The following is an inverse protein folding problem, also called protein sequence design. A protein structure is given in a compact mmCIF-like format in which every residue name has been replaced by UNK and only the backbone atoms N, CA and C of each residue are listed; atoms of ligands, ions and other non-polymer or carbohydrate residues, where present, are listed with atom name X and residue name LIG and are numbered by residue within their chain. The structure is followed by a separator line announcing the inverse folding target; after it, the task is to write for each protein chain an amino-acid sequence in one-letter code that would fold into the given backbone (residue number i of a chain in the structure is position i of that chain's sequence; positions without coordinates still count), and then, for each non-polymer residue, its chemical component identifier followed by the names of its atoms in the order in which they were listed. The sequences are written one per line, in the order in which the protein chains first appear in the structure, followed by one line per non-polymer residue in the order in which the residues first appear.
data_IF_562993009981
#
_entry.id   IF_562993009981
#
_cell.length_a   1.000
_cell.length_b   1.000
_cell.length_c   1.000
_cell.angle_alpha   90.00
_cell.angle_beta   90.00
_cell.angle_gamma   90.00
#
_symmetry.space_group_name_H-M   'P 1'
#
loop_
_entity.id
_entity.type
_entity.pdbx_description
1 polymer ?
#
# COMPACT_ATOMS: atom_id res chain seq x y z
N UNK A 1 -28.84 -8.81 -44.57
CA UNK A 1 -27.91 -7.84 -43.68
C UNK A 1 -28.34 -7.40 -42.51
N UNK A 2 -29.72 -7.23 -42.12
CA UNK A 2 -30.53 -6.92 -40.65
C UNK A 2 -29.65 -7.67 -39.58
N UNK A 3 -29.76 -8.98 -39.96
CA UNK A 3 -29.62 -9.99 -38.58
C UNK A 3 -28.02 -10.24 -38.36
N UNK A 4 -27.42 -9.77 -38.83
CA UNK A 4 -25.66 -9.51 -38.80
C UNK A 4 -25.90 -8.66 -37.72
N UNK A 5 -26.51 -7.58 -37.63
CA UNK A 5 -25.80 -6.67 -37.18
C UNK A 5 -26.97 -6.97 -35.72
N UNK A 6 -27.70 -7.46 -35.69
CA UNK A 6 -28.01 -7.74 -34.25
C UNK A 6 -27.07 -8.62 -33.19
N UNK A 7 -26.85 -9.86 -34.36
CA UNK A 7 -25.71 -10.61 -33.44
C UNK A 7 -24.30 -9.64 -32.74
N UNK A 8 -24.05 -8.88 -33.60
CA UNK A 8 -23.00 -7.89 -33.29
C UNK A 8 -22.95 -7.20 -32.03
N UNK A 9 -24.41 -6.57 -32.01
CA UNK A 9 -24.62 -5.46 -30.56
C UNK A 9 -25.02 -6.71 -29.47
N UNK A 10 -25.72 -7.94 -29.72
CA UNK A 10 -26.07 -8.49 -28.54
C UNK A 10 -23.78 -9.09 -27.98
N UNK A 11 -23.11 -9.57 -29.02
CA UNK A 11 -22.08 -9.23 -28.65
C UNK A 11 -21.06 -8.75 -28.02
N UNK A 12 -21.38 -7.33 -28.96
CA UNK A 12 -20.74 -6.66 -27.78
C UNK A 12 -21.55 -5.90 -26.60
N UNK A 13 -22.89 -5.85 -26.05
CA UNK A 13 -23.30 -6.13 -25.00
C UNK A 13 -22.76 -7.12 -23.97
N UNK A 14 -22.69 -8.38 -24.32
CA UNK A 14 -21.87 -9.49 -23.72
C UNK A 14 -20.63 -9.08 -23.27
N UNK A 15 -19.55 -8.91 -23.67
CA UNK A 15 -18.96 -8.26 -23.40
C UNK A 15 -18.68 -7.28 -22.43
N UNK A 16 -19.41 -6.57 -22.93
CA UNK A 16 -19.86 -4.83 -21.68
C UNK A 16 -20.11 -5.22 -20.53
N UNK A 17 -20.06 -6.23 -19.68
CA UNK A 17 -20.39 -7.08 -18.68
C UNK A 17 -19.02 -7.31 -17.89
N UNK A 18 -17.50 -6.38 -17.97
CA UNK A 18 -16.69 -5.94 -17.24
C UNK A 18 -17.53 -6.10 -15.71
N UNK A 19 -17.71 -6.73 -14.76
CA UNK A 19 -17.94 -6.45 -13.72
C UNK A 19 -18.15 -5.45 -12.91
N UNK A 20 -19.40 -4.55 -12.33
CA UNK A 20 -19.07 -3.54 -11.71
C UNK A 20 -18.59 -3.48 -10.51
N UNK A 21 -17.51 -3.18 -10.43
CA UNK A 21 -17.48 -3.17 -8.74
C UNK A 21 -18.23 -2.71 -7.49
N UNK A 22 -18.96 -3.48 -7.07
CA UNK A 22 -19.78 -3.01 -5.62
C UNK A 22 -18.60 -2.24 -4.32
N UNK A 23 -18.35 -1.58 -3.91
CA UNK A 23 -17.63 -0.99 -3.48
C UNK A 23 -18.12 -1.00 -1.93
N UNK A 24 -19.81 -1.08 -1.41
CA UNK A 24 -20.37 -1.64 -0.65
C UNK A 24 -19.90 -3.09 0.41
N UNK A 25 -19.43 -4.08 -0.52
CA UNK A 25 -19.38 -5.48 -0.47
C UNK A 25 -18.13 -5.97 -0.93
N UNK A 26 -17.53 -5.54 0.47
CA UNK A 26 -15.79 -5.30 1.44
C UNK A 26 -15.80 -6.78 1.56
N UNK A 27 -16.51 -7.60 1.87
CA UNK A 27 -16.25 -9.27 2.03
C UNK A 27 -15.55 -10.17 1.05
N UNK A 28 -15.70 -9.68 0.20
CA UNK A 28 -15.42 -10.60 -1.37
C UNK A 28 -14.04 -9.47 -1.60
N UNK A 29 -13.37 -9.02 -0.71
CA UNK A 29 -12.12 -8.73 -0.89
C UNK A 29 -10.91 -8.78 0.46
N UNK A 30 -10.19 -9.79 0.26
CA UNK A 30 -9.05 -9.45 1.20
C UNK A 30 -7.84 -8.40 0.97
N UNK A 31 -8.37 -6.79 1.36
CA UNK A 31 -7.22 -5.83 1.43
C UNK A 31 -5.69 -6.54 2.24
N UNK A 32 -5.84 -7.38 3.27
CA UNK A 32 -4.45 -7.85 3.94
C UNK A 32 -3.55 -8.49 2.45
N UNK A 33 -4.51 -9.31 1.48
CA UNK A 33 -3.36 -9.52 0.39
C UNK A 33 -2.66 -9.15 -0.21
N UNK A 34 -2.85 -7.81 -0.34
CA UNK A 34 -1.80 -6.37 -1.38
C UNK A 34 -0.71 -7.62 -1.85
N UNK A 35 0.19 -7.81 -0.42
CA UNK A 35 1.52 -7.94 -0.53
C UNK A 35 1.52 -9.67 -1.51
N UNK A 36 0.67 -10.45 -1.22
CA UNK A 36 0.58 -11.37 -2.35
C UNK A 36 0.10 -10.93 -3.91
N UNK A 37 -0.44 -10.22 -4.12
CA UNK A 37 -0.40 -9.96 -5.45
C UNK A 37 0.73 -9.27 -6.20
N UNK A 38 1.38 -8.51 -5.62
CA UNK A 38 2.96 -7.67 -6.10
C UNK A 38 3.92 -8.69 -5.54
N UNK A 39 4.69 -9.20 -6.39
CA UNK A 39 6.04 -9.88 -5.81
C UNK A 39 7.23 -8.58 -5.34
N UNK A 40 7.49 -8.63 -4.02
CA UNK A 40 8.95 -7.99 -3.69
C UNK A 40 10.33 -8.94 -3.91
N UNK A 41 11.19 -8.10 -4.14
CA UNK A 41 12.40 -8.77 -4.35
C UNK A 41 12.80 -9.07 -3.10
N UNK A 42 13.91 -9.90 -3.35
CA UNK A 42 14.47 -11.05 -2.09
C UNK A 42 15.27 -10.40 -1.78
N UNK A 43 15.35 -10.38 0.16
CA UNK A 43 15.42 -9.20 0.81
C UNK A 43 15.28 -7.86 1.17
N UNK A 44 13.86 -7.74 0.49
CA UNK A 44 13.08 -7.38 0.97
C UNK A 44 12.28 -7.34 2.50
N UNK A 45 12.82 -8.49 3.23
CA UNK A 45 11.74 -8.85 4.40
C UNK A 45 12.59 -8.30 5.27
N UNK A 46 14.64 -8.55 5.36
CA UNK A 46 15.20 -8.57 6.41
C UNK A 46 14.18 -7.24 7.32
N UNK A 47 14.64 -5.78 7.13
CA UNK A 47 14.43 -4.88 7.67
C UNK A 47 13.03 -4.63 7.88
N UNK A 48 12.19 -5.62 7.29
CA UNK A 48 10.69 -5.53 7.79
C UNK A 48 10.43 -6.56 8.93
N UNK A 49 11.30 -7.82 8.98
CA UNK A 49 11.48 -8.51 10.09
C UNK A 49 11.99 -8.08 11.47
N UNK A 50 13.08 -7.25 10.48
CA UNK A 50 13.62 -6.52 12.41
C UNK A 50 12.90 -5.77 12.84
N UNK A 51 12.37 -4.92 11.95
CA UNK A 51 11.44 -4.13 12.74
C UNK A 51 10.34 -4.53 13.57
N UNK A 52 9.35 -5.58 12.65
CA UNK A 52 8.20 -6.33 13.45
C UNK A 52 8.61 -6.28 14.60
N UNK A 53 10.02 -7.55 15.41
CA UNK A 53 10.28 -7.78 16.43
C UNK A 53 10.48 -7.36 17.30
N UNK A 54 11.25 -5.70 16.72
CA UNK A 54 11.75 -4.61 17.61
C UNK A 54 10.47 -3.83 18.00
N UNK A 55 9.40 -3.61 17.07
CA UNK A 55 8.23 -2.66 17.69
C UNK A 55 7.15 -3.63 18.31
N UNK A 56 7.09 -4.90 17.85
CA UNK A 56 6.34 -5.63 18.22
C UNK A 56 4.70 -5.81 17.30
N UNK A 57 5.09 -5.46 16.20
CA UNK A 57 4.23 -5.18 15.15
C UNK A 57 3.84 -6.22 14.27
N UNK A 58 2.42 -6.71 14.57
CA UNK A 58 1.89 -7.65 13.87
C UNK A 58 1.84 -7.79 12.37
N UNK A 59 2.77 -8.23 11.21
CA UNK A 59 2.35 -8.57 10.10
C UNK A 59 1.00 -8.90 10.06
N UNK A 60 0.43 -9.21 8.98
CA UNK A 60 -1.04 -9.44 8.54
C UNK A 60 -0.43 -10.93 8.43
N UNK A 61 -1.20 -12.00 8.74
CA UNK A 61 -1.05 -13.06 8.24
C UNK A 61 -1.62 -13.38 7.00
N UNK A 62 -1.36 -14.61 5.60
CA UNK A 62 -2.44 -15.36 4.73
C UNK A 62 -3.14 -15.91 5.50
N UNK A 63 -3.54 -15.96 6.45
CA UNK A 63 -4.60 -16.32 7.16
C UNK A 63 -5.68 -15.65 8.35
N UNK A 64 -5.80 -14.58 8.26
CA UNK A 64 -6.32 -13.42 8.73
C UNK A 64 -7.44 -12.59 7.64
N UNK A 65 -8.48 -13.00 7.58
CA UNK A 65 -9.27 -12.49 6.69
C UNK A 65 -10.05 -11.40 7.14
N UNK A 66 -9.41 -10.31 7.23
CA UNK A 66 -10.03 -8.90 7.26
C UNK A 66 -11.66 -8.68 7.94
N UNK A 67 -11.47 -8.58 9.38
CA UNK A 67 -12.70 -7.88 9.93
C UNK A 67 -11.39 -6.60 10.02
N UNK A 68 -12.30 -5.07 9.74
CA UNK A 68 -11.60 -3.62 10.57
C UNK A 68 -11.07 -3.80 11.81
N UNK A 69 -10.06 -4.65 12.46
CA UNK A 69 -9.74 -4.47 13.31
C UNK A 69 -7.74 -3.67 13.37
N UNK A 70 -8.57 -2.13 12.55
CA UNK A 70 -7.57 -1.63 12.90
C UNK A 70 -7.78 -1.53 14.17
N UNK A 71 -7.67 -2.25 15.56
CA UNK A 71 -7.26 -1.14 16.74
C UNK A 71 -6.62 0.16 16.55
N UNK A 72 -6.94 0.95 17.18
CA UNK A 72 -6.17 2.08 17.24
C UNK A 72 -4.51 1.75 17.87
N UNK A 73 -4.68 0.87 18.48
CA UNK A 73 -3.24 -0.17 18.78
C UNK A 73 -2.44 -0.29 17.71
N UNK A 74 -3.16 -1.21 16.71
CA UNK A 74 -2.67 -1.47 15.74
C UNK A 74 -1.83 -0.55 14.50
N UNK A 75 -2.73 0.38 14.60
CA UNK A 75 -2.39 1.65 13.53
C UNK A 75 -1.84 2.70 14.33
N UNK A 76 -1.68 2.42 15.66
CA UNK A 76 -0.08 3.60 16.37
C UNK A 76 0.77 2.96 16.43
N UNK A 77 1.07 1.85 16.57
CA UNK A 77 2.30 0.37 16.81
C UNK A 77 3.08 0.74 14.96
N UNK A 78 1.68 0.86 13.99
CA UNK A 78 2.09 0.81 13.10
C UNK A 78 2.84 2.10 12.61
N UNK A 79 3.04 3.28 13.33
CA UNK A 79 3.98 4.39 13.71
C UNK A 79 5.42 4.22 14.15
N UNK A 80 5.48 3.66 14.96
CA UNK A 80 6.81 3.27 15.23
C UNK A 80 7.31 2.27 14.27
N UNK A 81 6.78 1.12 14.28
CA UNK A 81 7.50 0.23 12.50
C UNK A 81 7.83 1.11 11.89
N UNK A 82 6.67 1.49 10.68
CA UNK A 82 7.15 2.65 9.66
C UNK A 82 8.83 3.32 10.26
N UNK A 83 8.33 4.06 11.18
CA UNK A 83 9.70 4.86 12.03
C UNK A 83 11.07 4.18 11.68
N UNK A 84 10.95 2.73 12.48
CA UNK A 84 12.25 1.83 12.34
C UNK A 84 12.25 1.51 10.78
N UNK A 85 11.93 1.22 10.25
CA UNK A 85 12.02 0.49 8.78
C UNK A 85 12.82 1.53 8.22
N UNK A 86 12.34 3.30 8.20
CA UNK A 86 12.79 4.21 7.54
C UNK A 86 14.05 4.70 8.30
N UNK A 87 14.50 4.53 9.49
CA UNK A 87 15.84 4.72 9.70
C UNK A 87 16.21 3.37 9.66
N UNK A 88 15.94 2.37 9.55
CA UNK A 88 17.14 1.23 9.02
C UNK A 88 17.39 1.75 7.54
N UNK A 89 16.68 1.87 6.94
CA UNK A 89 16.66 2.36 5.09
C UNK A 89 17.78 3.58 5.51
N UNK A 90 17.55 4.44 6.44
CA UNK A 90 18.56 5.75 6.35
C UNK A 90 18.22 6.80 5.05
N UNK A 91 16.45 7.10 5.23
CA UNK A 91 16.12 7.80 4.27
C UNK A 91 15.87 8.46 4.74
N UNK A 92 15.42 9.28 6.18
CA UNK A 92 15.06 10.32 6.51
C UNK A 92 15.90 11.49 7.11
N UNK A 93 15.89 13.04 6.74
CA UNK A 93 16.77 14.02 7.23
C UNK A 93 16.05 15.20 7.43
N UNK A 94 16.04 15.25 8.92
CA UNK A 94 15.72 16.55 10.13
C UNK A 94 14.19 16.28 9.83
N UNK A 95 13.56 15.27 10.38
CA UNK A 95 12.16 14.54 10.05
C UNK A 95 11.13 15.01 8.59
N UNK A 96 12.08 14.57 7.99
CA UNK A 96 11.75 14.57 6.30
C UNK A 96 12.56 13.55 5.34
N UNK A 97 11.29 12.84 4.32
CA UNK A 97 11.92 12.23 3.60
C UNK A 97 12.82 13.06 2.54
N UNK A 98 14.17 12.14 2.54
CA UNK A 98 14.95 13.10 2.04
C UNK A 98 15.30 11.91 0.20
N UNK A 99 14.96 12.25 -0.51
CA UNK A 99 14.49 11.74 -1.81
C UNK A 99 15.93 10.85 -2.44
N UNK A 100 17.05 11.80 -2.31
CA UNK A 100 18.38 11.35 -2.77
C UNK A 100 18.44 10.56 -2.14
N UNK A 101 18.54 10.30 -0.26
CA UNK A 101 18.89 8.82 0.13
C UNK A 101 18.08 7.78 0.06
N UNK A 102 16.69 8.00 -0.41
CA UNK A 102 15.87 6.69 -0.84
C UNK A 102 16.21 6.35 -2.07
N UNK A 103 16.77 7.04 -3.10
CA UNK A 103 17.13 6.30 -4.35
C UNK A 103 18.40 6.05 -4.03
N UNK A 104 19.12 6.27 -3.72
CA UNK A 104 20.62 5.55 -3.01
C UNK A 104 20.38 4.59 -2.48
N UNK A 105 19.33 4.39 -1.15
CA UNK A 105 19.11 3.04 -1.14
C UNK A 105 18.88 2.04 -1.42
N UNK A 106 17.63 2.41 -2.51
CA UNK A 106 17.40 1.30 -3.64
C UNK A 106 18.17 1.46 -4.22
N UNK A 107 18.73 1.78 -5.07
CA UNK A 107 19.89 1.48 -6.50
C UNK A 107 20.73 0.69 -5.84
N UNK A 108 21.61 0.88 -4.65
CA UNK A 108 22.83 0.04 -3.81
C UNK A 108 21.70 -1.20 -3.23
N UNK A 109 20.90 -1.17 -2.70
CA UNK A 109 20.19 -3.01 -2.22
C UNK A 109 19.29 -3.54 -3.84
N UNK A 110 19.14 -3.07 -4.56
CA UNK A 110 17.62 -3.35 -5.32
C UNK A 110 18.79 -3.66 -6.48
N UNK A 111 19.87 -3.24 -6.67
CA UNK A 111 20.81 -3.12 -8.04
C UNK A 111 20.32 -4.09 -9.21
N UNK A 112 19.82 -5.23 -9.00
CA UNK A 112 20.14 -6.00 -10.06
C UNK A 112 18.53 -6.14 -10.40
N UNK A 113 17.37 -5.36 -10.13
CA UNK A 113 16.02 -5.11 -9.91
C UNK A 113 15.14 -3.56 -10.36
N UNK A 114 16.03 -2.90 -11.78
CA UNK A 114 16.23 -1.67 -12.00
C UNK A 114 14.26 -1.45 -12.29
N UNK A 115 13.31 -2.43 -12.90
CA UNK A 115 11.74 -1.86 -12.53
C UNK A 115 11.64 -1.93 -11.65
N UNK A 116 11.51 -2.75 -10.23
CA UNK A 116 11.46 -2.34 -8.82
C UNK A 116 11.74 -1.07 -8.63
N UNK A 117 12.84 -1.23 -8.71
CA UNK A 117 14.18 0.77 -8.10
C UNK A 117 13.20 1.64 -8.67
N UNK A 118 12.82 1.65 -9.98
CA UNK A 118 12.16 2.73 -10.43
C UNK A 118 10.74 2.81 -10.02
N UNK A 119 9.80 1.86 -9.49
CA UNK A 119 8.28 1.71 -9.46
C UNK A 119 8.16 2.20 -7.66
N UNK A 120 9.78 1.95 -7.76
CA UNK A 120 9.45 2.30 -5.81
C UNK A 120 10.20 3.94 -5.52
N UNK A 121 10.95 4.37 -6.44
CA UNK A 121 11.15 5.51 -6.31
C UNK A 121 10.09 6.38 -7.07
N UNK A 122 9.62 5.82 -8.03
CA UNK A 122 8.33 6.65 -8.70
C UNK A 122 7.07 6.95 -7.07
N UNK A 123 6.95 6.06 -6.43
CA UNK A 123 6.01 5.54 -5.37
C UNK A 123 6.32 6.95 -3.80
N UNK A 124 7.43 6.45 -3.65
CA UNK A 124 8.09 7.77 -2.92
C UNK A 124 8.18 8.54 -3.48
N UNK A 125 8.41 9.48 -4.46
CA UNK A 125 8.46 10.59 -5.06
C UNK A 125 6.83 10.91 -5.53
N UNK A 126 5.89 10.27 -5.39
CA UNK A 126 4.51 10.93 -4.82
C UNK A 126 4.20 11.19 -3.50
N UNK A 127 4.78 10.37 -2.54
CA UNK A 127 4.32 10.21 -1.35
C UNK A 127 4.89 11.53 -0.29
N UNK A 128 5.93 11.79 -0.67
CA UNK A 128 6.48 12.96 0.13
C UNK A 128 6.43 14.35 -0.24
N UNK A 129 4.78 14.59 -0.60
CA UNK A 129 4.33 16.05 -1.06
C UNK A 129 3.13 16.52 -0.12
N UNK A 130 2.50 17.55 0.13
CA UNK A 130 1.78 18.78 1.55
C UNK A 130 0.60 17.34 1.63
N UNK A 131 0.45 16.69 0.93
CA UNK A 131 -0.86 15.62 1.17
C UNK A 131 -1.02 14.87 2.67
N UNK A 132 0.30 14.38 2.30
CA UNK A 132 1.17 13.59 3.80
C UNK A 132 1.31 14.14 4.84
N UNK A 133 2.11 15.16 4.48
CA UNK A 133 2.58 16.19 5.34
C UNK A 133 1.32 16.38 6.01
N UNK A 134 0.12 17.34 5.20
CA UNK A 134 -1.56 17.21 6.50
C UNK A 134 -2.13 15.99 6.87
N UNK A 135 -2.07 14.92 6.34
CA UNK A 135 -2.26 14.00 6.92
C UNK A 135 -1.29 13.47 9.03
N UNK A 136 -0.52 13.59 8.00
CA UNK A 136 0.96 13.04 9.45
C UNK A 136 0.49 14.49 10.54
N UNK A 137 0.44 15.78 10.08
CA UNK A 137 -0.02 16.63 10.71
C UNK A 137 -1.06 16.28 11.72
N UNK A 138 -2.02 15.88 11.36
CA UNK A 138 -3.74 15.48 11.41
C UNK A 138 -3.41 14.49 12.89
N UNK A 139 -2.29 13.60 12.22
CA UNK A 139 -2.35 12.19 13.27
C UNK A 139 -1.36 12.44 14.21
N UNK A 140 -0.88 13.89 14.32
CA UNK A 140 -0.16 14.21 15.57
C UNK A 140 -1.20 15.28 16.79
N UNK A 141 -2.04 14.91 16.52
CA UNK A 141 -3.15 15.55 17.44
C UNK A 141 -3.18 14.58 18.61
N UNK A 142 -3.23 15.64 19.90
CA UNK A 142 -3.31 14.72 21.50
C UNK A 142 -4.58 13.60 21.84
N UNK A 143 -5.29 13.71 21.18
CA UNK A 143 -6.01 12.43 20.75
C UNK A 143 -5.51 11.30 20.38
N UNK A 144 -4.56 11.46 18.88
CA UNK A 144 -4.61 10.16 19.18
C UNK A 144 -2.88 9.42 19.07
N UNK A 145 -2.31 10.20 20.39
CA UNK A 145 -1.50 10.12 20.82
C UNK A 145 -1.56 9.89 22.34
N UNK A 146 -2.53 9.65 22.93
CA UNK A 146 -2.94 9.22 24.06
C UNK A 146 -3.44 7.79 24.02
N UNK A 147 -3.88 7.30 23.11
CA UNK A 147 -4.14 6.10 22.49
C UNK A 147 -3.39 5.30 22.53
N UNK A 148 -1.76 5.00 23.35
CA UNK A 148 -1.11 3.76 23.22
C UNK A 148 0.86 5.08 23.70
N UNK A 149 0.80 3.77 24.86
CA UNK A 149 2.32 4.05 25.21
C UNK A 149 3.50 4.00 24.27
N UNK A 150 3.14 3.18 23.00
CA UNK A 150 4.17 3.47 21.86
C UNK A 150 2.90 3.96 20.80
N UNK A 151 3.46 5.08 20.74
CA UNK A 151 3.37 6.24 20.05
C UNK A 151 4.56 6.77 18.96
N UNK A 152 5.06 6.36 17.86
CA UNK A 152 6.25 7.38 17.13
C UNK A 152 5.57 8.53 16.02
N UNK A 153 6.22 9.49 15.84
CA UNK A 153 5.71 10.62 15.00
C UNK A 153 5.17 9.88 13.52
N UNK A 154 3.79 10.07 13.23
CA UNK A 154 3.58 9.56 12.18
C UNK A 154 3.56 9.66 10.19
N UNK A 155 4.96 10.39 10.56
CA UNK A 155 4.90 10.80 8.83
C UNK A 155 5.67 9.30 8.08
N UNK A 156 6.42 8.88 8.94
CA UNK A 156 6.78 7.68 8.63
C UNK A 156 6.02 7.02 8.09
N UNK A 157 4.77 6.30 8.85
CA UNK A 157 3.81 5.84 8.78
C UNK A 157 2.82 5.93 7.49
N UNK A 158 2.32 7.39 7.43
CA UNK A 158 1.75 7.88 6.33
C UNK A 158 2.47 8.21 4.85
N UNK A 159 3.80 8.33 4.88
CA UNK A 159 4.16 7.93 3.67
C UNK A 159 4.00 6.45 3.44
N UNK A 160 4.56 5.48 4.19
CA UNK A 160 4.77 4.50 3.97
C UNK A 160 3.87 3.53 3.33
N UNK A 161 2.78 3.45 3.99
CA UNK A 161 1.36 3.83 3.67
C UNK A 161 0.73 4.39 2.19
N UNK A 162 1.39 5.46 2.08
CA UNK A 162 1.03 5.89 0.57
C UNK A 162 1.76 5.23 -0.52
N UNK A 163 2.97 4.76 0.06
CA UNK A 163 3.95 4.00 -0.87
C UNK A 163 3.62 2.80 -1.27
N UNK A 164 2.80 1.66 -0.06
CA UNK A 164 2.31 0.86 -0.35
C UNK A 164 1.41 0.76 -1.71
N UNK A 165 0.02 1.91 -1.50
CA UNK A 165 -0.46 1.98 -2.12
C UNK A 165 -0.40 2.08 -3.79
N UNK A 166 1.01 3.55 -3.78
CA UNK A 166 1.52 3.87 -5.05
C UNK A 166 1.71 2.47 -5.55
N UNK A 167 3.18 2.07 -5.42
CA UNK A 167 3.33 0.91 -5.43
C UNK A 167 2.63 -0.52 -6.27
N UNK A 168 1.45 -0.29 -5.18
CA UNK A 168 0.11 -1.96 -5.48
C UNK A 168 -0.38 -1.04 -6.92
N UNK A 169 -0.58 -0.10 -6.96
CA UNK A 169 -1.64 0.30 -8.38
C UNK A 169 -0.67 0.54 -9.47
N UNK A 170 0.74 0.88 -9.25
CA UNK A 170 1.85 0.19 -10.46
C UNK A 170 2.62 -0.88 -10.67
N UNK A 171 2.05 -1.88 -9.89
CA UNK A 171 3.03 -2.84 -9.60
C UNK A 171 3.25 -3.61 -11.40
N UNK A 172 4.89 -3.75 -11.46
CA UNK A 172 5.49 -4.31 -11.97
C UNK A 172 4.61 -5.50 -12.92
N UNK A 173 4.18 -5.77 -14.48
CA UNK A 173 3.45 -6.35 -14.90
C UNK A 173 4.28 -7.95 -15.17
N UNK A 174 5.52 -8.42 -15.14
CA UNK A 174 6.19 -9.59 -14.51
C UNK A 174 5.99 -10.08 -12.66
N UNK A 175 5.56 -9.02 -12.07
CA UNK A 175 5.69 -9.17 -10.48
C UNK A 175 4.30 -9.25 -10.36
N UNK A 176 3.09 -9.37 -11.34
CA UNK A 176 1.93 -9.04 -11.25
C UNK A 176 1.25 -10.30 -11.02
N UNK A 177 0.16 -11.27 -9.73
CA UNK A 177 0.22 -12.45 -9.72
C UNK A 177 -1.31 -12.26 -10.51
N UNK A 178 -1.22 -13.23 -11.68
CA UNK A 178 -2.48 -13.52 -12.27
C UNK A 178 -4.16 -14.01 -11.84
N UNK A 179 -4.23 -13.77 -10.76
CA UNK A 179 -5.16 -14.49 -10.56
C UNK A 179 -6.69 -13.29 -10.25
N UNK A 180 -7.77 -13.98 -10.27
CA UNK A 180 -9.06 -13.25 -9.74
C UNK A 180 -8.90 -12.59 -9.13
N UNK A 181 -8.34 -12.86 -7.69
CA UNK A 181 -8.43 -11.97 -6.44
C UNK A 181 -7.75 -11.21 -6.52
N UNK A 182 -6.33 -10.94 -6.91
CA UNK A 182 -5.20 -10.16 -6.80
C UNK A 182 -6.00 -8.79 -8.42
N UNK A 183 -6.60 -9.04 -9.52
CA UNK A 183 -7.35 -8.41 -10.28
C UNK A 183 -8.37 -7.52 -9.79
N UNK A 184 -9.47 -8.51 -8.62
CA UNK A 184 -10.56 -7.80 -8.10
C UNK A 184 -9.72 -7.15 -7.13
N UNK A 185 -8.95 -7.15 -6.40
CA UNK A 185 -8.49 -6.21 -5.37
C UNK A 185 -7.75 -5.08 -5.96
N UNK A 186 -6.96 -4.96 -6.96
CA UNK A 186 -6.79 -3.74 -7.55
C UNK A 186 -7.89 -3.18 -8.35
N UNK A 187 -8.43 -3.76 -8.90
CA UNK A 187 -10.03 -2.89 -8.75
C UNK A 187 -10.82 -2.30 -8.17
N UNK A 188 -10.52 -2.98 -6.86
CA UNK A 188 -11.27 -2.53 -5.59
C UNK A 188 -10.77 -1.20 -5.34
N UNK A 189 -9.49 -1.47 -5.04
CA UNK A 189 -8.63 -0.73 -4.41
C UNK A 189 -8.55 0.58 -5.93
N UNK A 190 -8.56 0.63 -6.93
CA UNK A 190 -8.56 1.62 -7.49
C UNK A 190 -10.13 2.22 -7.65
N UNK A 191 -11.13 1.90 -7.54
CA UNK A 191 -12.26 2.03 -8.27
C UNK A 191 -12.79 2.71 -6.56
N UNK A 192 -12.88 2.19 -5.51
CA UNK A 192 -13.76 2.34 -4.29
C UNK A 192 -12.47 3.04 -3.28
N UNK A 193 -13.11 4.42 -2.97
CA UNK A 193 -12.57 5.33 -2.50
C UNK A 193 -12.11 5.07 -1.25
N UNK A 194 -10.95 5.09 -0.37
CA UNK A 194 -10.58 4.27 0.58
C UNK A 194 -11.69 4.64 2.07
N UNK A 195 -12.20 3.81 2.73
CA UNK A 195 -13.48 4.19 3.68
C UNK A 195 -12.60 4.74 4.85
N UNK A 196 -11.09 4.66 4.99
CA UNK A 196 -10.53 6.33 5.25
C UNK A 196 -10.86 7.10 4.83
N UNK A 197 -11.07 7.46 3.94
CA UNK A 197 -11.06 8.99 3.38
C UNK A 197 -12.20 9.80 3.84
N UNK A 198 -12.80 9.00 4.71
CA UNK A 198 -13.84 9.49 5.46
C UNK A 198 -13.41 9.26 7.25
N UNK A 199 -12.36 9.53 7.56
CA UNK A 199 -12.15 9.94 8.86
C UNK A 199 -11.39 10.66 8.94
#
# INVERSE_FOLDING_TARGET
MFLLRTFALFYLVWYARAGEIDCDKTDAVNEDHVHYCCKHPDGHSDIIDSCSKETGFKMPSAKEQSLVDLTATRAISGTCFAKCVFEKMNVMKDDNLDMDSVKKYLNEKFSQDPEYVKEMINAFDHCHGKSEENVAKFMSNHVFVHMSQHYCAPKSSVIMACVIRQFFHNCPKDRWAKTKECENLLAFSQNCRDSLATL
#
